data_IF_115791408238
#
_entry.id   IF_115791408238
#
_cell.length_a   1.000
_cell.length_b   1.000
_cell.length_c   1.000
_cell.angle_alpha   90.00
_cell.angle_beta   90.00
_cell.angle_gamma   90.00
#
_symmetry.space_group_name_H-M   'P 1'
#
loop_
_entity.id
_entity.type
_entity.pdbx_description
1 polymer ?
#
# COMPACT_ATOMS: atom_id res chain seq x y z
N UNK A 1 -11.44 -11.76 8.30
CA UNK A 1 -10.90 -10.83 7.37
C UNK A 1 -10.48 -9.54 7.80
N UNK A 2 -9.71 -8.78 7.58
CA UNK A 2 -8.77 -7.44 8.22
C UNK A 2 -9.93 -6.22 8.03
N UNK A 3 -11.37 -5.95 9.49
CA UNK A 3 -11.55 -4.75 9.01
C UNK A 3 -11.00 -3.31 8.87
N UNK A 4 -10.57 -2.62 8.16
CA UNK A 4 -10.00 -1.50 7.69
C UNK A 4 -10.50 -0.40 7.94
N UNK A 5 -10.29 0.78 9.01
CA UNK A 5 -11.19 1.60 9.10
C UNK A 5 -10.76 3.00 8.28
N UNK A 6 -9.35 2.91 7.95
CA UNK A 6 -8.72 4.02 7.05
C UNK A 6 -7.99 3.82 6.50
N UNK A 7 -7.46 4.25 5.45
CA UNK A 7 -6.48 3.79 4.97
C UNK A 7 -5.48 5.14 4.18
N UNK A 8 -4.16 5.15 4.54
CA UNK A 8 -2.96 6.79 4.07
C UNK A 8 -2.02 5.72 3.41
N UNK A 9 -1.76 6.73 2.33
CA UNK A 9 -0.77 6.16 1.42
C UNK A 9 -1.16 5.99 -0.05
N UNK A 10 -0.31 5.49 -1.25
CA UNK A 10 0.72 5.04 -0.98
C UNK A 10 2.09 6.08 -0.58
N UNK A 11 2.64 5.82 0.31
CA UNK A 11 3.50 7.14 1.37
C UNK A 11 5.18 6.76 0.27
N UNK A 12 5.20 5.85 0.28
CA UNK A 12 6.10 5.16 -0.42
C UNK A 12 6.19 4.35 -1.55
N UNK A 13 7.14 4.53 -2.50
CA UNK A 13 7.23 3.62 -3.92
C UNK A 13 8.27 3.22 -4.06
N UNK A 14 8.22 1.61 -4.48
CA UNK A 14 9.29 1.28 -4.19
C UNK A 14 9.93 0.33 -5.78
N UNK A 15 10.83 0.45 -6.60
CA UNK A 15 11.34 -0.34 -7.85
C UNK A 15 11.91 -1.18 -7.76
N UNK A 16 11.92 -2.55 -7.69
CA UNK A 16 12.67 -3.43 -7.69
C UNK A 16 13.14 -4.34 -9.13
N UNK A 17 13.92 -4.87 -9.46
CA UNK A 17 14.36 -5.71 -10.29
C UNK A 17 12.95 -6.34 -11.34
N UNK A 18 12.31 -6.90 -10.19
CA UNK A 18 10.96 -8.18 -10.34
C UNK A 18 10.03 -7.64 -9.98
N UNK A 19 9.54 -6.71 -9.12
CA UNK A 19 8.35 -6.05 -8.78
C UNK A 19 8.54 -4.54 -8.67
N UNK A 20 7.07 -4.02 -8.35
CA UNK A 20 6.85 -2.88 -8.08
C UNK A 20 6.41 -2.66 -6.94
N UNK A 21 6.69 -2.12 -5.45
CA UNK A 21 6.35 -1.84 -4.19
C UNK A 21 5.79 -0.83 -3.81
N UNK A 22 4.37 -0.66 -3.37
CA UNK A 22 3.99 0.58 -2.73
C UNK A 22 3.55 -0.19 -1.29
N UNK A 23 4.18 0.76 -0.22
CA UNK A 23 3.86 0.97 1.28
C UNK A 23 2.67 1.63 1.85
N UNK A 24 1.93 1.33 2.96
CA UNK A 24 0.72 1.78 3.07
C UNK A 24 0.57 1.89 4.52
N UNK A 25 0.27 2.90 5.42
CA UNK A 25 -0.46 2.73 6.65
C UNK A 25 -1.93 2.59 6.78
N UNK A 26 -2.14 2.19 7.80
CA UNK A 26 -4.35 1.97 7.72
C UNK A 26 -4.28 1.68 9.61
N UNK A 27 -5.34 2.37 9.53
CA UNK A 27 -6.08 2.08 10.96
C UNK A 27 -7.28 1.40 10.68
N UNK A 28 -7.06 -0.06 11.70
CA UNK A 28 -8.14 -0.99 11.69
C UNK A 28 -9.35 -0.23 12.44
N UNK A 29 -10.13 -1.02 12.68
CA UNK A 29 -11.76 -1.04 13.26
C UNK A 29 -11.59 -0.74 14.72
N UNK A 30 -10.53 -1.70 15.42
CA UNK A 30 -9.84 -1.72 16.76
C UNK A 30 -9.18 -0.06 17.01
N UNK A 31 -9.08 0.21 16.18
CA UNK A 31 -8.39 1.44 16.44
C UNK A 31 -7.01 1.25 15.72
N UNK A 32 -5.88 -0.19 15.84
CA UNK A 32 -5.01 -0.35 15.87
C UNK A 32 -4.48 0.32 14.68
N UNK A 33 -3.36 0.57 14.46
CA UNK A 33 -2.27 0.89 13.30
C UNK A 33 -1.30 -0.65 12.68
N UNK A 34 -1.89 -0.52 11.55
CA UNK A 34 -1.33 -1.04 10.62
C UNK A 34 -1.15 -0.73 9.63
N UNK A 35 0.20 -1.31 8.89
CA UNK A 35 1.19 -1.33 7.72
C UNK A 35 1.32 -1.99 6.57
N UNK A 36 0.93 -1.69 5.58
CA UNK A 36 0.46 -2.75 4.37
C UNK A 36 1.54 -2.84 3.00
N UNK A 37 1.77 -3.26 2.80
CA UNK A 37 2.56 -3.54 1.43
C UNK A 37 1.98 -4.36 0.66
N UNK A 38 1.43 -3.55 -0.71
CA UNK A 38 1.00 -4.08 -1.90
C UNK A 38 2.22 -4.03 -3.13
N UNK A 39 2.65 -5.42 -3.50
CA UNK A 39 3.36 -5.61 -4.38
C UNK A 39 2.94 -5.96 -5.74
N UNK A 40 2.89 -5.21 -7.27
CA UNK A 40 2.94 -6.15 -7.96
C UNK A 40 3.97 -6.78 -8.91
N UNK A 41 4.00 -8.15 -9.26
CA UNK A 41 5.33 -8.78 -9.09
C UNK A 41 4.92 -8.71 -10.96
N UNK A 42 6.71 -8.53 -11.38
CA UNK A 42 6.67 -8.30 -13.23
C UNK A 42 6.29 -9.91 -13.92
N UNK A 43 7.13 -10.74 -13.17
CA UNK A 43 6.96 -12.48 -13.32
C UNK A 43 5.30 -12.94 -13.62
N UNK A 44 4.36 -12.55 -12.35
CA UNK A 44 3.19 -13.05 -12.95
C UNK A 44 2.34 -12.55 -13.21
N UNK A 45 2.46 -10.97 -12.91
CA UNK A 45 1.70 -9.70 -13.78
C UNK A 45 0.36 -10.17 -12.28
N UNK A 46 0.69 -10.62 -11.02
CA UNK A 46 -0.30 -10.27 -10.06
C UNK A 46 0.02 -9.68 -8.73
N UNK A 47 -1.22 -9.15 -8.07
CA UNK A 47 -0.96 -8.13 -7.22
C UNK A 47 -0.90 -8.71 -5.73
N UNK A 48 -0.13 -8.84 -5.44
CA UNK A 48 0.29 -9.37 -3.53
C UNK A 48 0.29 -8.17 -2.43
N UNK A 49 -0.36 -8.52 -1.55
CA UNK A 49 -0.51 -7.27 -0.36
C UNK A 49 0.22 -8.77 1.31
N UNK A 50 0.76 -7.85 1.88
CA UNK A 50 1.46 -7.86 2.34
C UNK A 50 1.34 -7.41 3.71
N UNK A 51 0.94 -7.80 5.58
CA UNK A 51 1.02 -6.81 6.37
C UNK A 51 2.67 -6.48 7.03
N UNK A 52 2.52 -5.73 7.28
CA UNK A 52 4.24 -5.05 7.76
C UNK A 52 3.95 -5.09 9.11
N UNK A 53 5.03 -6.48 9.99
CA UNK A 53 5.03 -6.20 11.40
C UNK A 53 5.30 -4.97 12.10
N UNK A 54 4.92 -4.78 12.95
CA UNK A 54 4.71 -3.86 14.12
C UNK A 54 5.77 -3.06 13.89
N UNK A 55 7.12 -3.46 14.42
CA UNK A 55 8.46 -2.91 15.15
C UNK A 55 8.65 -2.46 13.10
N UNK A 56 8.81 -2.79 12.20
CA UNK A 56 8.68 -1.75 11.39
C UNK A 56 7.86 -0.41 11.16
N UNK A 57 6.79 -1.34 10.65
CA UNK A 57 5.56 -0.52 11.01
C UNK A 57 6.03 0.99 11.55
N UNK A 58 6.59 1.41 12.66
CA UNK A 58 7.11 1.99 13.78
C UNK A 58 7.83 3.05 13.39
N UNK A 59 9.18 2.31 13.52
CA UNK A 59 10.63 2.89 12.09
C UNK A 59 10.35 3.80 11.25
N UNK A 60 9.32 3.18 10.28
CA UNK A 60 8.45 4.21 8.92
C UNK A 60 7.46 4.98 9.26
N UNK A 61 6.76 4.92 10.31
CA UNK A 61 5.92 5.83 11.06
C UNK A 61 7.06 7.03 11.60
N UNK A 62 7.85 6.54 12.18
CA UNK A 62 8.53 7.62 13.08
C UNK A 62 9.60 8.32 12.38
N UNK A 63 10.02 7.70 10.98
CA UNK A 63 10.75 8.48 9.67
C UNK A 63 10.20 9.59 8.73
N UNK A 64 8.85 9.11 9.09
CA UNK A 64 8.10 10.10 8.64
C UNK A 64 7.83 11.79 8.89
N UNK A 65 7.88 11.36 10.07
CA UNK A 65 7.24 13.08 10.37
C UNK A 65 5.99 13.47 10.71
N UNK A 66 4.76 12.41 12.60
CA UNK A 66 4.12 12.43 12.56
C UNK A 66 2.93 13.81 12.34
N UNK A 67 3.64 15.06 11.36
CA UNK A 67 2.48 16.20 10.96
C UNK A 67 1.94 15.75 9.63
N UNK A 68 2.09 15.25 8.47
CA UNK A 68 1.78 15.68 7.63
C UNK A 68 0.49 14.20 6.62
N UNK A 69 0.26 13.34 7.40
CA UNK A 69 0.02 12.20 6.70
C UNK A 69 -1.70 12.56 7.36
N UNK A 70 -1.89 13.38 8.50
CA UNK A 70 -3.17 13.63 8.69
C UNK A 70 -3.99 14.83 8.22
N UNK A 71 -3.31 15.20 7.32
CA UNK A 71 -3.98 16.67 6.89
C UNK A 71 -4.91 16.85 5.82
N UNK A 72 -4.66 15.31 5.40
CA UNK A 72 -5.69 14.74 4.39
C UNK A 72 -6.09 13.88 4.19
N UNK A 73 -6.67 13.28 5.76
CA UNK A 73 -7.76 12.11 6.22
C UNK A 73 -8.98 12.82 5.73
N UNK A 74 -10.14 12.00 4.47
CA UNK A 74 -11.20 11.87 4.61
C UNK A 74 -12.29 12.15 5.95
N UNK A 75 -13.13 13.08 5.57
CA UNK A 75 -13.79 13.31 7.69
C UNK A 75 -14.49 12.30 7.70
N UNK A 76 -14.77 11.56 6.61
CA UNK A 76 -15.90 10.37 6.47
C UNK A 76 -14.97 8.87 6.91
N UNK A 77 -15.16 8.06 7.70
CA UNK A 77 -14.42 6.80 7.65
C UNK A 77 -15.01 5.63 6.32
N UNK A 78 -14.73 5.71 5.52
CA UNK A 78 -14.74 4.82 4.63
C UNK A 78 -14.61 3.51 5.36
N UNK A 79 -15.53 2.96 5.92
CA UNK A 79 -15.89 1.22 6.30
C UNK A 79 -15.43 0.41 4.93
N UNK A 80 -14.23 -0.29 4.70
CA UNK A 80 -14.05 -1.20 3.45
C UNK A 80 -14.18 -2.41 3.72
N UNK A 81 -15.10 -2.95 2.86
CA UNK A 81 -15.46 -4.37 2.71
C UNK A 81 -14.71 -4.96 1.51
N UNK A 82 -14.15 -5.78 1.70
CA UNK A 82 -13.26 -6.62 0.72
C UNK A 82 -12.05 -7.14 1.12
N UNK A 83 -10.97 -8.00 0.21
CA UNK A 83 -9.69 -7.89 0.19
C UNK A 83 -8.96 -6.58 0.42
N UNK A 84 -7.84 -7.05 1.00
CA UNK A 84 -7.26 -6.20 1.36
C UNK A 84 -6.60 -5.92 0.25
N UNK A 85 -6.46 -6.05 -0.56
CA UNK A 85 -5.64 -5.90 -1.99
C UNK A 85 -6.81 -5.40 -2.70
N UNK A 86 -7.60 -5.24 -2.96
CA UNK A 86 -8.81 -4.51 -3.71
C UNK A 86 -8.85 -3.18 -2.73
N UNK A 87 -8.88 -2.90 -1.49
CA UNK A 87 -8.67 -1.41 -1.27
C UNK A 87 -7.48 -0.97 -1.23
N UNK A 88 -6.20 -1.84 -0.90
CA UNK A 88 -4.86 -0.67 -1.45
C UNK A 88 -4.78 -0.90 -2.78
N UNK A 89 -5.06 -1.53 -3.54
CA UNK A 89 -5.40 -1.06 -5.29
C UNK A 89 -5.87 0.61 -5.71
N UNK A 90 -7.23 0.53 -5.08
CA UNK A 90 -8.13 1.45 -5.34
C UNK A 90 -7.40 2.50 -5.00
N UNK A 91 -6.36 3.00 -3.72
CA UNK A 91 -6.04 4.18 -3.60
C UNK A 91 -4.83 4.11 -4.55
N UNK A 92 -4.34 3.60 -5.62
CA UNK A 92 -3.03 3.91 -6.39
C UNK A 92 -3.92 4.34 -7.51
N UNK A 93 -3.14 5.51 -8.25
CA UNK A 93 -3.54 6.53 -8.92
C UNK A 93 -3.20 5.46 -10.48
N UNK A 94 -3.95 6.02 -10.99
CA UNK A 94 -4.11 5.25 -12.77
C UNK A 94 -2.47 4.98 -13.03
N UNK A 95 -1.78 6.40 -13.13
CA UNK A 95 -0.14 6.16 -13.60
C UNK A 95 0.36 5.47 -13.18
N UNK A 96 0.22 4.97 -11.57
CA UNK A 96 0.99 4.01 -11.08
C UNK A 96 1.09 2.67 -11.20
N UNK A 97 -0.47 2.14 -11.81
CA UNK A 97 -0.75 0.99 -12.25
C UNK A 97 -0.50 1.01 -13.38
N UNK A 98 -0.35 1.77 -14.40
CA UNK A 98 0.47 2.11 -15.64
C UNK A 98 2.08 2.06 -16.36
N UNK A 99 2.80 2.71 -14.72
CA UNK A 99 3.96 2.44 -14.97
C UNK A 99 4.22 0.91 -14.52
N UNK A 100 3.43 0.26 -13.50
CA UNK A 100 4.22 -0.73 -13.14
C UNK A 100 3.88 -1.68 -13.95
N UNK A 101 2.76 -1.98 -15.10
CA UNK A 101 2.42 -2.77 -15.66
C UNK A 101 3.84 -2.15 -17.28
N UNK A 102 3.39 -1.16 -17.55
CA UNK A 102 5.16 -0.30 -18.57
C UNK A 102 6.38 -1.25 -17.98
N UNK A 103 6.75 -1.69 -17.09
CA UNK A 103 8.00 -1.82 -16.38
C UNK A 103 7.48 -3.52 -16.10
N UNK A 104 6.40 -3.73 -16.30
CA UNK A 104 6.21 -5.95 -16.59
C UNK A 104 6.55 -6.00 -17.93
N UNK A 105 6.11 -5.05 -18.76
CA UNK A 105 6.19 -5.49 -20.35
C UNK A 105 7.61 -5.35 -20.56
N UNK A 106 8.33 -4.98 -20.17
CA UNK A 106 10.21 -4.63 -20.32
C UNK A 106 10.77 -5.58 -19.64
N UNK A 107 10.15 -6.09 -18.28
CA UNK A 107 10.68 -7.14 -17.96
C UNK A 107 10.84 -8.75 -18.67
N UNK A 108 12.22 -8.74 -19.14
CA UNK A 108 12.69 -10.11 -20.01
C UNK A 108 13.28 -10.48 -18.60
N UNK A 109 12.26 -11.52 -17.93
CA UNK A 109 13.12 -12.42 -17.17
C UNK A 109 14.66 -13.26 -17.74
N UNK A 110 15.12 -12.74 -16.88
CA UNK A 110 16.49 -13.65 -17.19
C UNK A 110 16.11 -14.60 -16.24
#
# INVERSE_FOLDING_TARGET
MAKIKAVYGAYQTIEEASCMRWLFSSVRTDGAFAAWSLSYCFITRKFSVRNIKREQAIKYAAAMGQKSLFASAPDEPVSYKGSVTNILRSQLKPEQIAKAVALSLQYRGQ
#
